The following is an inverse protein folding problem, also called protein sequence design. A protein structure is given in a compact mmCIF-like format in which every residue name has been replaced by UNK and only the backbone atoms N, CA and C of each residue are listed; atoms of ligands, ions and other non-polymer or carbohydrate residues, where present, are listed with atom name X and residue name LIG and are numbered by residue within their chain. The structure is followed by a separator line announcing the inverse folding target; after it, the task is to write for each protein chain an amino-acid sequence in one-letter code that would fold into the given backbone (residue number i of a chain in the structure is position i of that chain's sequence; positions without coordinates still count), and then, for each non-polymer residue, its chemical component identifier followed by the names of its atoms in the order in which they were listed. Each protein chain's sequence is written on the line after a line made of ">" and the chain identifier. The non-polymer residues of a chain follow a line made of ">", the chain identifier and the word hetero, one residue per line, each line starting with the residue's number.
data_IF_489313559628
#
_entry.id   IF_489313559628
#
_cell.length_a   1.000
_cell.length_b   1.000
_cell.length_c   1.000
_cell.angle_alpha   90.00
_cell.angle_beta   90.00
_cell.angle_gamma   90.00
#
_symmetry.space_group_name_H-M   'P 1'
#
loop_
_entity.id
_entity.type
_entity.pdbx_description
1 polymer ?
#
# COMPACT_ATOMS: atom_id res chain seq x y z
N UNK A 1 32.73 -12.86 -75.39
CA UNK A 1 31.37 -12.56 -75.49
C UNK A 1 30.40 -13.56 -74.11
N UNK A 2 29.99 -12.61 -73.77
CA UNK A 2 28.52 -12.66 -72.17
C UNK A 2 28.92 -14.31 -71.56
N UNK A 3 29.93 -14.29 -70.19
CA UNK A 3 29.18 -14.76 -69.10
C UNK A 3 28.79 -13.93 -68.59
N UNK A 4 27.36 -14.37 -68.91
CA UNK A 4 26.74 -12.91 -67.70
C UNK A 4 24.85 -13.65 -67.92
N UNK A 5 25.14 -14.92 -67.66
CA UNK A 5 23.09 -14.88 -67.71
C UNK A 5 22.84 -16.02 -66.67
N UNK A 6 23.13 -16.28 -65.17
CA UNK A 6 22.68 -16.63 -64.05
C UNK A 6 22.08 -16.15 -63.17
N UNK A 7 21.40 -15.39 -63.13
CA UNK A 7 21.08 -14.66 -61.93
C UNK A 7 19.48 -13.98 -61.91
N UNK A 8 18.76 -14.83 -61.20
CA UNK A 8 17.80 -14.62 -60.36
C UNK A 8 16.91 -14.85 -61.29
N UNK A 9 16.09 -15.92 -61.43
CA UNK A 9 14.39 -16.04 -61.74
C UNK A 9 14.07 -17.16 -60.63
N UNK A 10 13.83 -17.03 -59.23
CA UNK A 10 13.43 -17.53 -58.27
C UNK A 10 11.54 -17.40 -58.36
N UNK A 11 10.61 -17.38 -59.95
CA UNK A 11 9.65 -17.44 -60.09
C UNK A 11 9.40 -18.63 -61.04
N UNK A 12 8.71 -19.50 -60.54
CA UNK A 12 8.23 -20.33 -62.01
C UNK A 12 6.70 -20.27 -62.15
N UNK A 13 6.90 -19.98 -63.75
CA UNK A 13 5.07 -20.15 -63.86
C UNK A 13 4.70 -21.35 -64.16
N UNK A 14 4.93 -22.70 -63.84
CA UNK A 14 4.25 -23.57 -63.31
C UNK A 14 3.02 -23.50 -62.70
N UNK A 15 1.14 -23.64 -63.05
CA UNK A 15 0.65 -23.67 -62.73
C UNK A 15 0.17 -25.14 -61.75
N UNK A 16 -0.72 -25.02 -60.73
CA UNK A 16 -1.53 -26.16 -60.27
C UNK A 16 -2.62 -26.55 -61.00
N UNK A 17 -2.58 -27.56 -61.16
CA UNK A 17 -3.86 -28.64 -62.34
C UNK A 17 -5.14 -28.11 -61.70
N UNK A 18 -5.69 -27.53 -60.83
CA UNK A 18 -6.37 -27.42 -60.37
C UNK A 18 -6.92 -25.80 -60.38
N UNK A 19 -8.28 -25.25 -61.60
CA UNK A 19 -9.16 -23.75 -61.72
C UNK A 19 -9.92 -23.68 -60.99
N UNK A 20 -10.16 -22.61 -60.15
CA UNK A 20 -11.15 -22.37 -59.14
C UNK A 20 -11.84 -21.13 -59.79
N UNK A 21 -12.88 -21.25 -60.36
CA UNK A 21 -13.67 -19.89 -61.20
C UNK A 21 -12.47 -18.67 -61.58
N UNK A 22 -11.79 -19.66 -62.76
CA UNK A 22 -10.95 -18.95 -63.29
C UNK A 22 -9.97 -18.53 -62.47
N UNK A 23 -9.87 -18.71 -61.16
CA UNK A 23 -8.63 -18.73 -60.81
C UNK A 23 -7.37 -19.39 -60.52
N UNK A 24 -6.46 -19.58 -60.81
CA UNK A 24 -5.47 -20.51 -60.88
C UNK A 24 -4.42 -20.21 -60.09
N UNK A 25 -3.67 -21.08 -58.88
CA UNK A 25 -2.36 -21.17 -58.28
C UNK A 25 -1.17 -21.26 -58.74
N UNK A 26 0.08 -20.17 -58.78
CA UNK A 26 1.11 -20.73 -58.91
C UNK A 26 2.11 -21.75 -57.86
N UNK A 27 2.54 -22.63 -58.15
CA UNK A 27 3.85 -23.66 -57.45
C UNK A 27 4.82 -22.45 -57.09
N UNK A 28 5.14 -21.77 -56.96
CA UNK A 28 5.59 -20.86 -56.11
C UNK A 28 6.28 -21.66 -55.09
N UNK A 29 7.65 -21.44 -54.86
CA UNK A 29 8.59 -21.33 -53.79
C UNK A 29 8.25 -20.30 -53.12
N UNK A 30 8.01 -20.70 -51.64
CA UNK A 30 7.83 -19.34 -50.78
C UNK A 30 9.15 -18.30 -50.62
N UNK A 31 9.61 -17.45 -50.58
CA UNK A 31 10.45 -16.53 -51.00
C UNK A 31 11.68 -16.71 -49.83
N UNK A 32 12.88 -16.67 -49.78
CA UNK A 32 13.64 -16.75 -48.95
C UNK A 32 13.43 -15.72 -47.68
N UNK A 33 13.07 -14.66 -47.89
CA UNK A 33 13.27 -13.45 -47.07
C UNK A 33 12.22 -13.68 -45.92
N UNK A 34 10.96 -14.08 -46.24
CA UNK A 34 10.06 -14.94 -45.86
C UNK A 34 10.40 -15.75 -44.78
N UNK A 35 10.84 -16.76 -45.44
CA UNK A 35 11.56 -18.12 -44.30
C UNK A 35 12.67 -17.53 -43.32
N UNK A 36 13.44 -16.50 -43.81
CA UNK A 36 14.51 -16.25 -42.36
C UNK A 36 13.43 -15.15 -41.54
N UNK A 37 12.48 -14.38 -42.32
CA UNK A 37 11.66 -13.51 -40.68
C UNK A 37 10.97 -15.18 -40.12
N UNK A 38 10.54 -15.68 -40.38
CA UNK A 38 9.78 -16.66 -39.75
C UNK A 38 10.57 -17.75 -38.81
N UNK A 39 11.82 -17.86 -39.38
CA UNK A 39 12.65 -18.54 -38.57
C UNK A 39 13.45 -17.27 -37.57
N UNK A 40 13.66 -16.36 -37.91
CA UNK A 40 14.00 -15.13 -37.17
C UNK A 40 12.83 -15.33 -35.36
N UNK A 41 11.02 -15.22 -36.21
CA UNK A 41 10.72 -15.10 -35.07
C UNK A 41 10.68 -16.10 -33.81
N UNK A 42 10.61 -17.28 -34.44
CA UNK A 42 10.79 -18.36 -33.47
C UNK A 42 11.98 -18.41 -32.87
N UNK A 43 13.03 -18.02 -33.26
CA UNK A 43 14.45 -18.12 -32.44
C UNK A 43 14.16 -16.86 -31.28
N UNK A 44 13.49 -15.86 -31.85
CA UNK A 44 13.40 -14.79 -30.99
C UNK A 44 12.54 -15.03 -29.93
N UNK A 45 11.23 -15.98 -30.05
CA UNK A 45 9.99 -16.05 -29.33
C UNK A 45 10.98 -16.97 -28.62
N UNK A 46 11.84 -18.25 -28.60
CA UNK A 46 12.69 -19.20 -27.71
C UNK A 46 13.77 -17.99 -27.05
N UNK A 47 14.22 -17.55 -27.43
CA UNK A 47 15.03 -16.41 -26.50
C UNK A 47 14.19 -15.29 -25.61
N UNK A 48 13.30 -14.99 -25.82
CA UNK A 48 12.24 -14.48 -25.27
C UNK A 48 11.51 -14.91 -24.00
N UNK A 49 11.40 -16.56 -24.02
CA UNK A 49 11.13 -17.28 -23.22
C UNK A 49 12.24 -17.09 -22.21
N UNK A 50 13.34 -17.37 -22.60
CA UNK A 50 14.60 -17.85 -21.66
C UNK A 50 15.00 -16.95 -20.81
N UNK A 51 15.12 -15.24 -21.55
CA UNK A 51 15.40 -14.45 -20.53
C UNK A 51 14.37 -14.04 -19.80
N UNK A 52 13.14 -14.02 -19.86
CA UNK A 52 12.36 -13.67 -19.46
C UNK A 52 11.06 -14.40 -18.38
N UNK A 53 11.55 -15.98 -18.61
CA UNK A 53 10.75 -16.37 -17.79
C UNK A 53 12.14 -17.74 -17.23
N UNK A 54 13.02 -18.06 -17.33
CA UNK A 54 13.72 -19.10 -16.90
C UNK A 54 15.42 -18.40 -16.57
N UNK A 55 15.56 -16.92 -17.21
CA UNK A 55 16.65 -16.69 -16.69
C UNK A 55 16.57 -15.62 -15.25
N UNK A 56 17.47 -16.01 -14.39
CA UNK A 56 17.80 -14.88 -13.24
C UNK A 56 17.72 -13.05 -13.92
N UNK A 57 18.07 -13.10 -14.64
CA UNK A 57 18.57 -11.93 -15.51
C UNK A 57 17.77 -10.74 -15.00
N UNK A 58 16.48 -10.87 -15.97
CA UNK A 58 15.02 -10.25 -15.88
C UNK A 58 14.23 -10.22 -14.56
N UNK A 59 14.10 -9.62 -13.92
CA UNK A 59 12.88 -8.78 -12.62
C UNK A 59 11.86 -9.98 -12.89
N UNK A 60 11.03 -10.49 -11.96
CA UNK A 60 9.65 -10.95 -12.59
C UNK A 60 8.95 -10.03 -12.28
N UNK A 61 7.52 -9.95 -12.71
CA UNK A 61 6.33 -9.26 -12.47
C UNK A 61 6.21 -8.82 -11.43
N UNK A 62 6.56 -9.82 -10.47
CA UNK A 62 6.21 -9.85 -9.22
C UNK A 62 6.98 -9.44 -8.39
N UNK A 63 7.90 -9.35 -8.64
CA UNK A 63 9.17 -8.73 -7.99
C UNK A 63 8.93 -7.01 -8.04
N UNK A 64 8.91 -6.73 -10.00
CA UNK A 64 9.05 -5.10 -10.18
C UNK A 64 7.40 -4.89 -9.27
N UNK A 65 6.13 -5.32 -9.23
CA UNK A 65 5.37 -4.92 -8.18
C UNK A 65 5.58 -4.86 -6.64
N UNK A 66 6.36 -5.92 -5.88
CA UNK A 66 6.97 -5.63 -4.88
C UNK A 66 7.47 -4.90 -4.51
N UNK A 67 8.28 -4.11 -5.26
CA UNK A 67 9.17 -3.07 -5.04
C UNK A 67 8.92 -1.96 -5.41
N UNK A 68 7.42 -1.89 -6.48
CA UNK A 68 6.56 -0.71 -6.66
C UNK A 68 5.76 -0.62 -5.43
N UNK A 69 5.28 -1.59 -4.76
CA UNK A 69 4.56 -1.37 -3.29
C UNK A 69 5.41 -0.93 -2.37
N UNK A 70 6.34 -1.84 -2.16
CA UNK A 70 7.31 -1.09 -1.01
C UNK A 70 8.07 0.28 -0.97
N UNK A 71 8.06 1.16 -2.27
CA UNK A 71 8.28 2.29 -2.72
C UNK A 71 7.48 3.16 -2.73
N UNK A 72 6.39 2.89 -2.89
CA UNK A 72 4.86 3.41 -2.42
C UNK A 72 4.70 3.79 -0.62
N UNK A 73 4.44 2.62 -0.54
CA UNK A 73 4.51 2.53 1.32
C UNK A 73 5.48 3.15 2.10
N UNK A 74 7.27 2.87 1.46
CA UNK A 74 8.30 3.95 2.22
C UNK A 74 7.54 5.16 1.85
N UNK A 75 7.15 5.61 0.70
CA UNK A 75 6.84 7.33 0.38
C UNK A 75 5.74 7.58 1.36
N UNK A 76 4.85 6.81 1.55
CA UNK A 76 3.66 7.30 2.74
C UNK A 76 3.96 6.70 4.37
N UNK A 77 4.95 5.75 4.61
CA UNK A 77 4.72 5.36 6.06
C UNK A 77 6.21 5.45 6.29
N UNK A 78 7.30 5.44 5.49
CA UNK A 78 8.94 5.09 5.96
C UNK A 78 9.16 6.12 7.31
N UNK A 79 8.92 7.82 7.63
CA UNK A 79 9.05 8.37 8.26
C UNK A 79 8.31 7.70 9.46
N UNK A 80 7.00 7.45 9.27
CA UNK A 80 6.12 6.76 10.50
C UNK A 80 6.92 5.49 11.25
N UNK A 81 7.52 4.33 10.14
CA UNK A 81 8.11 2.97 10.54
C UNK A 81 9.42 3.57 11.18
N UNK A 82 10.06 4.51 11.17
CA UNK A 82 11.46 4.46 11.93
C UNK A 82 11.60 5.17 13.04
N UNK A 83 9.91 5.34 13.70
CA UNK A 83 9.77 5.76 15.09
C UNK A 83 9.64 4.65 15.74
N UNK A 84 9.76 4.84 16.92
CA UNK A 84 9.55 3.82 17.90
C UNK A 84 8.05 4.20 18.51
N UNK A 85 7.07 2.90 18.89
CA UNK A 85 5.96 3.05 19.17
C UNK A 85 5.92 4.03 20.61
N UNK A 86 4.98 4.81 20.81
CA UNK A 86 5.37 6.06 21.90
C UNK A 86 4.58 7.29 21.58
N UNK A 87 4.67 8.41 22.06
CA UNK A 87 3.71 9.53 22.18
C UNK A 87 4.93 10.00 20.83
N UNK A 88 5.81 10.69 20.51
CA UNK A 88 6.31 10.74 19.73
C UNK A 88 5.83 10.47 18.13
N UNK A 89 5.26 9.04 18.35
CA UNK A 89 4.68 8.64 16.65
C UNK A 89 3.36 8.86 16.76
N UNK A 90 2.94 9.46 17.85
CA UNK A 90 1.23 9.64 18.11
C UNK A 90 1.22 11.35 17.65
N UNK A 91 2.34 12.10 17.87
CA UNK A 91 2.63 13.22 17.66
C UNK A 91 2.93 13.48 15.99
N UNK A 92 3.94 12.67 15.80
CA UNK A 92 4.09 12.56 14.41
C UNK A 92 2.85 12.40 13.15
N UNK A 93 2.04 11.49 13.59
CA UNK A 93 0.60 11.07 13.13
C UNK A 93 -0.11 11.63 12.81
N UNK A 94 -0.34 12.94 14.28
CA UNK A 94 -1.34 14.05 13.81
C UNK A 94 -0.67 15.19 13.32
N UNK A 95 0.58 15.41 12.53
CA UNK A 95 1.40 16.64 11.57
C UNK A 95 0.42 15.76 10.67
N UNK A 96 0.02 14.64 10.21
CA UNK A 96 -0.52 14.52 9.36
C UNK A 96 -2.07 14.34 8.51
N UNK A 97 -3.45 14.38 7.83
CA UNK A 97 -4.50 14.41 7.90
C UNK A 97 -4.68 13.26 7.27
N UNK A 98 -3.80 12.62 6.57
CA UNK A 98 -4.12 11.42 5.79
C UNK A 98 -4.04 10.46 7.11
N UNK A 99 -2.90 10.55 7.66
CA UNK A 99 -2.77 9.76 8.99
C UNK A 99 -3.71 9.38 9.66
N UNK A 100 -4.02 10.47 10.02
CA UNK A 100 -5.16 10.57 10.88
C UNK A 100 -6.95 10.44 10.36
N UNK A 101 -7.15 10.54 9.14
CA UNK A 101 -7.71 9.54 8.31
C UNK A 101 -8.08 7.90 8.52
N UNK A 102 -6.69 7.97 8.05
CA UNK A 102 -6.54 6.30 8.31
C UNK A 102 -6.49 5.72 9.50
N UNK A 103 -6.57 6.53 10.66
CA UNK A 103 -6.47 6.04 12.30
C UNK A 103 -8.31 5.88 12.25
N UNK A 104 -9.27 6.96 11.67
CA UNK A 104 -10.28 6.95 11.78
C UNK A 104 -10.81 5.36 11.17
N UNK A 105 -10.23 5.45 9.98
CA UNK A 105 -10.78 4.02 9.63
C UNK A 105 -10.74 3.06 10.20
N UNK A 106 -9.49 2.31 10.62
CA UNK A 106 -9.04 2.19 11.77
C UNK A 106 -10.28 2.10 13.21
N UNK A 107 -10.46 3.36 13.31
CA UNK A 107 -11.30 2.99 14.50
C UNK A 107 -12.82 2.67 14.18
N UNK A 108 -13.26 2.77 13.22
CA UNK A 108 -14.53 2.70 12.14
C UNK A 108 -14.41 0.84 12.30
N UNK A 109 -13.32 0.18 11.84
CA UNK A 109 -13.51 -0.93 11.73
C UNK A 109 -13.58 -1.93 13.14
N UNK A 110 -12.41 -1.37 13.91
CA UNK A 110 -12.02 -2.18 15.42
C UNK A 110 -12.16 -1.41 16.69
N UNK A 111 -12.90 -0.42 17.06
CA UNK A 111 -13.09 0.17 18.20
C UNK A 111 -14.99 1.00 18.31
N UNK A 112 -15.28 1.47 17.07
CA UNK A 112 -16.99 1.52 17.25
C UNK A 112 -17.99 0.77 18.00
N UNK A 113 -17.84 -0.58 17.75
CA UNK A 113 -18.35 -1.83 18.87
C UNK A 113 -18.72 -1.03 20.21
N UNK A 114 -17.65 -0.53 20.71
CA UNK A 114 -17.91 -0.11 22.23
C UNK A 114 -17.38 1.32 22.25
N UNK A 115 -16.84 2.02 21.43
CA UNK A 115 -16.78 3.42 21.18
C UNK A 115 -18.03 4.60 20.52
N UNK A 116 -18.79 3.62 19.80
CA UNK A 116 -19.28 4.31 18.93
C UNK A 116 -18.82 5.10 17.49
N UNK A 117 -19.80 5.44 16.71
CA UNK A 117 -19.24 6.53 15.66
C UNK A 117 -18.43 7.91 16.38
N UNK A 118 -17.85 8.42 15.65
CA UNK A 118 -16.87 9.10 16.16
C UNK A 118 -16.57 9.07 17.73
N UNK A 119 -16.95 8.25 18.46
CA UNK A 119 -16.15 7.87 19.80
C UNK A 119 -16.79 8.67 21.16
N UNK A 120 -18.37 8.63 20.67
CA UNK A 120 -18.94 9.05 21.28
C UNK A 120 -19.44 8.52 22.85
N UNK A 121 -19.05 7.29 22.40
CA UNK A 121 -19.27 6.33 23.89
C UNK A 121 -20.57 5.60 23.84
N UNK A 122 -20.35 4.23 24.25
CA UNK A 122 -22.02 3.75 24.69
C UNK A 122 -22.09 3.22 26.03
N UNK A 123 -23.14 3.68 26.60
CA UNK A 123 -23.62 4.02 28.26
C UNK A 123 -22.96 1.92 28.93
N UNK A 124 -22.33 2.49 29.56
CA UNK A 124 -22.29 0.71 30.48
C UNK A 124 -21.32 -0.01 29.25
N UNK A 125 -21.00 0.25 27.95
CA UNK A 125 -19.69 -0.25 27.28
C UNK A 125 -18.50 0.23 27.25
N UNK A 126 -18.49 1.25 26.41
CA UNK A 126 -17.48 2.28 25.65
C UNK A 126 -17.57 3.61 26.39
N UNK A 127 -16.19 4.14 27.12
CA UNK A 127 -16.44 5.49 27.23
C UNK A 127 -16.62 6.60 25.75
N UNK A 128 -16.81 7.92 26.40
CA UNK A 128 -17.18 9.09 25.54
C UNK A 128 -15.50 9.95 25.34
N UNK A 129 -14.82 9.97 24.18
CA UNK A 129 -13.37 9.89 23.64
C UNK A 129 -13.43 11.38 23.21
N UNK A 130 -14.02 12.14 23.01
CA UNK A 130 -14.86 13.38 22.29
C UNK A 130 -14.49 14.61 22.95
N UNK A 131 -13.96 14.33 24.42
CA UNK A 131 -14.63 15.18 25.53
C UNK A 131 -13.33 15.88 26.33
N UNK A 132 -12.59 16.11 27.28
CA UNK A 132 -11.45 16.63 28.14
C UNK A 132 -11.28 15.62 28.88
N UNK A 133 -12.52 15.12 29.93
CA UNK A 133 -12.78 14.18 30.67
C UNK A 133 -11.83 12.33 30.50
N UNK A 134 -10.99 12.35 31.06
CA UNK A 134 -10.72 10.32 31.02
C UNK A 134 -10.45 9.98 31.93
N UNK A 135 -10.38 8.51 31.97
CA UNK A 135 -10.34 7.45 32.81
C UNK A 135 -8.83 6.82 32.58
N UNK A 136 -7.95 6.34 33.65
CA UNK A 136 -6.68 5.40 32.96
C UNK A 136 -6.00 6.41 32.19
N UNK A 137 -5.97 7.10 32.00
CA UNK A 137 -5.08 8.37 30.81
C UNK A 137 -4.71 9.51 31.31
N UNK A 138 -3.74 10.17 31.40
CA UNK A 138 -3.25 11.00 31.55
C UNK A 138 -2.23 11.80 30.15
N UNK A 139 -1.81 10.74 29.78
CA UNK A 139 -1.11 11.29 28.66
C UNK A 139 -1.31 10.50 27.03
N UNK A 140 -0.88 10.65 26.31
CA UNK A 140 -0.80 9.93 24.62
C UNK A 140 -0.52 8.89 24.76
N UNK A 141 0.79 8.87 25.73
CA UNK A 141 1.50 7.48 25.54
C UNK A 141 0.51 6.08 26.09
N UNK A 142 -0.88 6.89 26.90
CA UNK A 142 -1.54 5.79 27.99
C UNK A 142 -2.27 5.05 26.77
N UNK A 143 -2.65 6.25 26.06
CA UNK A 143 -3.18 5.32 25.30
C UNK A 143 -3.01 4.51 24.32
N UNK A 144 -2.09 4.69 24.17
CA UNK A 144 -1.10 3.16 23.44
C UNK A 144 -0.73 2.16 24.68
N UNK A 145 -0.71 2.67 25.94
CA UNK A 145 -0.65 0.94 26.79
C UNK A 145 -1.55 0.65 26.87
N UNK A 146 -2.69 1.23 26.70
CA UNK A 146 -4.35 1.35 27.19
C UNK A 146 -4.91 -0.08 25.46
N UNK A 147 -4.39 0.54 24.74
CA UNK A 147 -4.20 -0.49 23.06
C UNK A 147 -3.50 -1.29 23.49
N UNK A 148 -2.55 -1.59 24.07
CA UNK A 148 -1.34 -2.59 23.75
C UNK A 148 -1.30 -3.95 24.95
N UNK A 149 -1.61 -2.79 26.27
CA UNK A 149 -2.10 -4.25 27.42
C UNK A 149 -3.42 -4.54 27.67
N UNK A 150 -4.33 -3.41 27.64
CA UNK A 150 -5.77 -3.55 27.71
C UNK A 150 -6.03 -3.25 29.48
N UNK A 151 -7.82 -2.91 29.35
CA UNK A 151 -7.89 -2.40 30.63
C UNK A 151 -8.49 -4.07 30.99
N UNK A 152 -8.28 -5.48 31.84
CA UNK A 152 -8.67 -6.27 31.51
C UNK A 152 -10.14 -6.61 30.44
N UNK A 153 -11.69 -6.81 31.04
CA UNK A 153 -12.17 -7.21 30.54
C UNK A 153 -12.89 -5.98 30.03
N UNK A 154 -12.98 -5.11 30.26
CA UNK A 154 -13.40 -3.79 29.94
C UNK A 154 -12.89 -2.93 28.38
N UNK A 155 -11.39 -3.47 28.09
CA UNK A 155 -10.93 -3.21 26.94
C UNK A 155 -9.96 -4.33 27.01
N UNK A 156 -9.91 -5.05 25.80
CA UNK A 156 -9.18 -6.40 25.45
C UNK A 156 -8.15 -5.51 25.03
N UNK A 157 -6.58 -6.29 25.52
CA UNK A 157 -5.28 -5.60 24.24
C UNK A 157 -5.79 -6.21 22.65
N UNK A 158 -5.34 -4.99 21.86
CA UNK A 158 -5.18 -4.96 20.94
C UNK A 158 -3.98 -5.46 19.91
N UNK A 159 -3.12 -5.78 20.33
CA UNK A 159 -1.92 -6.55 19.81
C UNK A 159 -2.19 -7.62 19.01
N UNK A 160 -2.82 -8.46 19.17
CA UNK A 160 -3.22 -9.07 18.15
C UNK A 160 -4.17 -8.82 16.77
N UNK A 161 -4.37 -7.67 17.23
CA UNK A 161 -5.00 -6.84 15.46
C UNK A 161 -4.59 -5.98 15.30
N UNK A 162 -3.94 -5.03 15.82
CA UNK A 162 -2.95 -4.17 15.57
C UNK A 162 -1.51 -3.89 15.54
N UNK A 163 -1.14 -3.96 13.97
CA UNK A 163 0.53 -2.92 14.20
C UNK A 163 0.95 -2.33 15.18
N UNK A 164 2.19 -1.29 15.34
CA UNK A 164 2.11 -0.32 15.70
C UNK A 164 2.50 0.92 15.41
N UNK A 165 2.06 0.78 13.83
CA UNK A 165 1.63 2.01 12.61
C UNK A 165 0.14 2.12 13.37
N UNK A 166 -0.58 1.24 12.99
CA UNK A 166 -1.99 1.19 13.13
C UNK A 166 -2.44 1.50 14.58
N UNK A 167 -1.77 0.89 15.56
CA UNK A 167 -1.98 1.64 16.78
C UNK A 167 -1.62 3.05 16.83
N UNK A 168 -0.20 3.79 16.38
CA UNK A 168 -0.40 4.83 16.32
C UNK A 168 -1.00 6.04 15.62
N UNK A 169 -1.70 5.38 14.55
CA UNK A 169 -2.84 5.94 13.27
C UNK A 169 -4.03 6.14 14.34
N UNK A 170 -4.42 5.11 15.03
CA UNK A 170 -5.75 5.37 15.47
C UNK A 170 -5.61 6.08 17.18
N UNK A 171 -4.44 5.70 17.95
CA UNK A 171 -4.16 6.90 18.38
C UNK A 171 -3.97 8.34 18.41
N UNK A 172 -3.45 8.30 17.29
CA UNK A 172 -3.76 9.97 16.53
C UNK A 172 -4.83 10.31 16.74
N UNK A 173 -5.79 9.50 15.84
CA UNK A 173 -7.60 9.69 15.71
C UNK A 173 -8.28 10.00 16.95
N UNK A 174 -7.85 9.08 18.07
CA UNK A 174 -8.55 9.42 19.30
C UNK A 174 -8.20 10.62 19.89
N UNK A 175 -6.86 11.13 20.02
CA UNK A 175 -6.30 12.58 20.06
C UNK A 175 -6.82 13.93 19.58
N UNK A 176 -7.42 13.22 18.40
CA UNK A 176 -7.71 14.40 17.87
C UNK A 176 -9.11 14.31 18.02
N UNK A 177 -9.81 13.77 18.49
CA UNK A 177 -11.45 13.50 19.14
C UNK A 177 -11.60 14.53 20.01
N UNK A 178 -10.79 14.92 21.19
CA UNK A 178 -10.57 15.57 21.94
C UNK A 178 -11.19 16.86 21.96
N UNK A 179 -11.95 17.08 22.79
CA UNK A 179 -12.39 18.96 22.71
C UNK A 179 -13.46 18.84 21.46
N UNK A 180 -13.59 17.98 20.59
CA UNK A 180 -14.90 17.61 19.57
C UNK A 180 -16.07 17.64 20.00
N UNK A 181 -16.68 16.93 21.28
CA UNK A 181 -17.69 17.30 22.04
C UNK A 181 -18.91 16.56 21.14
N UNK A 182 -18.78 15.75 20.92
CA UNK A 182 -20.32 14.89 20.07
C UNK A 182 -21.17 14.77 19.93
N UNK A 183 -22.21 15.51 19.67
CA UNK A 183 -23.81 16.06 19.89
C UNK A 183 -24.27 14.78 20.58
N UNK A 184 -24.17 13.70 20.65
CA UNK A 184 -24.71 12.48 20.86
C UNK A 184 -23.71 12.09 21.84
N UNK A 185 -22.67 12.58 22.29
CA UNK A 185 -22.02 11.91 23.72
C UNK A 185 -22.76 11.47 24.86
N UNK A 186 -22.02 10.40 25.32
CA UNK A 186 -22.52 9.62 26.64
C UNK A 186 -21.89 10.83 27.48
N UNK A 187 -22.32 11.02 28.69
CA UNK A 187 -21.55 11.95 29.67
C UNK A 187 -20.42 11.62 29.80
N UNK A 188 -19.01 12.63 30.21
CA UNK A 188 -17.69 12.37 30.39
C UNK A 188 -18.09 11.20 31.72
N UNK A 189 -16.41 10.52 31.37
CA UNK A 189 -16.41 9.76 32.62
C UNK A 189 -15.07 9.48 33.23
N UNK A 190 -14.57 9.94 34.26
CA UNK A 190 -13.17 10.11 34.75
C UNK A 190 -12.95 11.44 35.43
N UNK A 191 -11.65 12.30 34.81
CA UNK A 191 -11.33 13.36 35.40
C UNK A 191 -10.79 14.40 34.21
N UNK A 192 -10.83 15.43 34.51
CA UNK A 192 -10.34 16.19 33.42
C UNK A 192 -8.51 16.31 33.64
N UNK A 193 -7.97 16.24 32.18
CA UNK A 193 -6.58 16.16 32.04
C UNK A 193 -6.13 17.76 31.50
N UNK A 194 -4.65 17.85 31.46
CA UNK A 194 -4.40 19.06 30.40
C UNK A 194 -4.31 18.34 29.11
N UNK A 195 -3.63 18.91 28.65
CA UNK A 195 -3.92 18.78 26.95
C UNK A 195 -2.72 17.49 26.70
N UNK A 196 -2.67 16.49 25.38
CA UNK A 196 -1.73 15.58 25.35
C UNK A 196 -0.64 15.84 24.94
N UNK A 197 -0.80 17.08 24.08
CA UNK A 197 1.01 17.81 23.38
C UNK A 197 0.75 19.15 24.09
N UNK A 198 1.88 19.88 24.31
CA UNK A 198 1.76 21.26 24.85
C UNK A 198 2.60 21.91 23.63
N UNK A 199 2.24 23.00 23.27
CA UNK A 199 2.84 23.95 22.24
C UNK A 199 4.08 24.66 22.87
N UNK A 200 4.73 23.87 23.83
CA UNK A 200 5.76 25.12 24.06
C UNK A 200 6.65 23.75 23.55
N UNK A 201 8.30 24.28 23.00
CA UNK A 201 9.26 23.78 22.44
C UNK A 201 9.94 23.17 23.48
N UNK A 202 10.48 22.21 23.01
CA UNK A 202 11.28 21.12 24.25
C UNK A 202 12.80 22.37 23.79
N UNK A 203 13.29 22.93 24.61
CA UNK A 203 14.31 23.48 25.01
C UNK A 203 15.02 22.64 25.31
N UNK A 204 16.30 21.92 24.45
CA UNK A 204 17.37 20.93 24.61
C UNK A 204 18.16 21.51 25.60
N UNK A 205 18.80 20.88 26.70
CA UNK A 205 19.69 21.26 27.44
C UNK A 205 20.76 21.85 26.73
N UNK A 206 21.18 23.04 26.65
CA UNK A 206 22.60 23.29 26.06
C UNK A 206 23.67 22.90 26.90
N UNK A 207 24.55 22.59 25.88
CA UNK A 207 25.76 21.52 25.98
C UNK A 207 26.71 23.00 26.50
N UNK A 208 26.82 22.64 28.19
CA UNK A 208 27.81 23.28 28.69
C UNK A 208 29.36 23.04 27.92
N UNK A 209 29.78 24.65 27.68
CA UNK A 209 31.22 24.84 27.02
C UNK A 209 32.03 24.69 27.84
#
# INVERSE_FOLDING_TARGET
>A
MSAEQKKDSIVHDDLLDHNYDGIQEYDNPTPSWWHMIFLGTMLFSVFYIVVMHLSPITRTRYEVLAQHQEAALEKQFGELRRIPLGEEKIRKALENEQWVAMGATIFEERCVLCHAEGGRGIQGLGLNLTDDVYKNIETAGDILNVLTNGIGTAMPSQRANLDDNEMALVAAYVVSLRNTNHPQGIPPEGKPIPPFFSDTPTEQPASGG
#
